data_IF_485750197714
#
_entry.id   IF_485750197714
#
_cell.length_a   1.000
_cell.length_b   1.000
_cell.length_c   1.000
_cell.angle_alpha   90.00
_cell.angle_beta   90.00
_cell.angle_gamma   90.00
#
_symmetry.space_group_name_H-M   'P 1'
#
loop_
_entity.id
_entity.type
_entity.pdbx_description
1 polymer ?
#
# COMPACT_ATOMS: atom_id res chain seq x y z
N UNK A 1 -32.71 15.43 -9.59
CA UNK A 1 -31.48 15.55 -8.61
C UNK A 1 -30.63 15.54 -9.27
N UNK A 2 -29.42 16.95 -9.57
CA UNK A 2 -28.25 16.25 -10.64
C UNK A 2 -27.56 15.19 -9.65
N UNK A 3 -26.82 14.62 -10.17
CA UNK A 3 -25.71 13.45 -9.36
C UNK A 3 -24.45 14.20 -9.86
N UNK A 4 -24.00 14.72 -8.57
CA UNK A 4 -22.80 15.06 -8.49
C UNK A 4 -22.10 13.89 -8.63
N UNK A 5 -21.80 13.20 -9.38
CA UNK A 5 -20.20 12.29 -9.17
C UNK A 5 -18.92 13.48 -9.47
N UNK A 6 -18.88 13.24 -7.79
CA UNK A 6 -17.06 13.54 -7.79
C UNK A 6 -16.24 13.10 -8.29
N UNK A 7 -15.98 13.12 -9.83
CA UNK A 7 -14.96 12.49 -10.80
C UNK A 7 -13.77 13.18 -9.32
N UNK A 8 -13.16 12.05 -8.89
CA UNK A 8 -11.69 12.74 -8.23
C UNK A 8 -10.91 12.68 -9.87
N UNK A 9 -10.55 13.86 -9.83
CA UNK A 9 -8.97 13.41 -11.04
C UNK A 9 -7.52 13.83 -10.10
N UNK A 10 -7.10 13.03 -11.24
CA UNK A 10 -5.35 12.56 -10.72
C UNK A 10 -4.86 12.92 -11.87
N UNK A 11 -5.49 13.95 -12.46
CA UNK A 11 -4.84 13.66 -14.01
C UNK A 11 -3.35 14.87 -12.97
N UNK A 12 -2.27 14.79 -14.38
CA UNK A 12 -1.18 15.15 -13.95
C UNK A 12 -0.16 14.64 -11.83
N UNK A 13 -0.95 13.93 -11.60
CA UNK A 13 -0.23 12.87 -10.90
C UNK A 13 0.25 11.63 -11.15
N UNK A 14 1.67 11.48 -10.57
CA UNK A 14 2.46 10.19 -10.53
C UNK A 14 2.47 9.68 -9.50
N UNK A 15 1.91 8.08 -9.95
CA UNK A 15 1.43 7.22 -8.57
C UNK A 15 2.79 5.71 -8.45
N UNK A 16 3.48 5.62 -7.09
CA UNK A 16 3.97 4.72 -7.26
C UNK A 16 2.49 3.35 -6.26
N UNK A 17 3.51 2.66 -6.67
CA UNK A 17 1.73 1.37 -6.23
C UNK A 17 2.76 0.14 -6.23
N UNK A 18 3.18 0.03 -5.02
CA UNK A 18 3.97 -1.43 -4.54
C UNK A 18 3.08 -2.54 -4.82
N UNK A 19 3.40 -4.02 -4.75
CA UNK A 19 3.29 -4.95 -4.94
C UNK A 19 1.73 -5.13 -6.01
N UNK A 20 2.21 -4.37 -6.99
CA UNK A 20 1.32 -3.90 -8.05
C UNK A 20 1.07 -4.90 -9.17
N UNK A 21 1.85 -6.51 -9.22
CA UNK A 21 1.93 -7.36 -9.98
C UNK A 21 0.29 -8.15 -9.53
N UNK A 22 0.07 -8.09 -8.13
CA UNK A 22 -1.34 -8.98 -7.65
C UNK A 22 -1.96 -8.09 -6.82
N UNK A 23 -3.22 -8.76 -6.45
CA UNK A 23 -4.57 -8.39 -5.31
C UNK A 23 -4.68 -6.58 -5.09
N UNK A 24 -4.69 -6.52 -4.18
CA UNK A 24 -4.57 -5.23 -3.56
C UNK A 24 -3.60 -4.27 -4.69
N UNK A 25 -2.50 -4.42 -4.56
CA UNK A 25 -1.35 -3.50 -5.48
C UNK A 25 -2.06 -2.70 -7.05
N UNK A 26 -2.32 -4.50 -7.14
CA UNK A 26 -3.05 -4.31 -9.03
C UNK A 26 -4.56 -3.25 -8.73
N UNK A 27 -5.33 -4.06 -8.13
CA UNK A 27 -6.82 -3.45 -8.06
C UNK A 27 -6.36 -1.45 -7.72
N UNK A 28 -5.52 -1.06 -6.91
CA UNK A 28 -5.40 0.08 -6.23
C UNK A 28 -5.06 0.66 -7.53
N UNK A 29 -3.77 0.19 -8.53
CA UNK A 29 -3.15 0.64 -9.81
C UNK A 29 -3.98 0.85 -10.42
N UNK A 30 -4.92 0.33 -11.14
CA UNK A 30 -5.63 0.47 -12.25
C UNK A 30 -6.84 1.38 -11.98
N UNK A 31 -7.69 1.36 -10.76
CA UNK A 31 -7.94 2.14 -10.41
C UNK A 31 -7.98 3.63 -10.09
N UNK A 32 -6.48 4.19 -9.92
CA UNK A 32 -6.01 5.31 -9.29
C UNK A 32 -5.27 6.18 -11.54
N UNK A 33 -5.30 5.07 -12.33
CA UNK A 33 -4.94 5.02 -13.86
C UNK A 33 -6.67 5.51 -14.31
N UNK A 34 -7.64 4.93 -14.07
CA UNK A 34 -9.30 5.00 -14.16
C UNK A 34 -9.22 6.51 -13.63
N UNK A 35 -8.94 7.13 -13.00
CA UNK A 35 -8.80 8.45 -12.25
C UNK A 35 -7.75 9.46 -13.24
N UNK A 36 -7.16 9.24 -13.96
CA UNK A 36 -5.62 10.10 -14.74
C UNK A 36 -4.61 9.67 -14.20
N UNK A 37 -4.67 9.25 -13.01
CA UNK A 37 -3.30 9.29 -12.50
C UNK A 37 -2.07 8.25 -13.43
N UNK A 38 -0.72 9.35 -13.35
CA UNK A 38 0.45 8.05 -14.36
C UNK A 38 0.96 6.97 -12.99
N UNK A 39 0.64 6.12 -13.44
CA UNK A 39 0.77 4.97 -12.28
C UNK A 39 2.31 3.93 -12.45
N UNK A 40 3.07 4.07 -11.80
CA UNK A 40 4.59 3.07 -11.88
C UNK A 40 3.65 1.98 -10.90
N UNK A 41 3.74 0.99 -11.65
CA UNK A 41 3.52 -0.66 -11.05
C UNK A 41 4.71 -1.50 -10.04
N UNK A 42 5.22 -0.87 -9.37
CA UNK A 42 6.20 -1.61 -8.63
C UNK A 42 6.27 -3.03 -7.73
N UNK A 43 6.64 -3.97 -8.65
CA UNK A 43 6.68 -5.47 -7.82
C UNK A 43 8.13 -6.27 -8.28
N UNK A 44 8.45 -7.13 -7.49
CA UNK A 44 9.52 -8.12 -7.75
C UNK A 44 8.83 -9.04 -8.71
N UNK A 45 8.08 -9.44 -9.05
CA UNK A 45 7.26 -9.81 -10.71
C UNK A 45 7.45 -8.88 -11.83
N UNK A 46 8.35 -8.50 -12.30
CA UNK A 46 7.80 -6.95 -12.93
C UNK A 46 6.73 -7.87 -14.19
N UNK A 47 6.66 -9.26 -14.51
CA UNK A 47 5.95 -9.17 -15.40
C UNK A 47 4.53 -9.53 -15.22
N UNK A 48 4.11 -9.69 -14.01
CA UNK A 48 3.12 -9.51 -13.47
C UNK A 48 2.19 -8.50 -13.68
N UNK A 49 3.23 -7.45 -13.12
CA UNK A 49 3.21 -5.67 -12.98
C UNK A 49 3.12 -5.36 -14.34
N UNK A 50 3.39 -5.84 -15.67
CA UNK A 50 3.57 -5.26 -16.83
C UNK A 50 2.10 -5.74 -17.47
N UNK A 51 1.89 -7.09 -17.00
CA UNK A 51 0.22 -7.88 -17.69
C UNK A 51 -0.89 -6.78 -17.12
N UNK A 52 -0.52 -6.35 -15.88
CA UNK A 52 -1.76 -5.20 -15.22
C UNK A 52 -1.15 -3.99 -16.10
N UNK A 53 -0.75 -3.28 -15.88
CA UNK A 53 0.19 -2.17 -16.49
C UNK A 53 -0.41 -1.89 -18.42
N UNK A 54 -0.24 -3.07 -18.57
CA UNK A 54 -0.73 -2.79 -20.33
C UNK A 54 -2.53 -2.69 -20.40
N UNK A 55 -3.14 -2.59 -19.48
CA UNK A 55 -4.46 -2.63 -19.38
C UNK A 55 -4.92 -1.29 -19.07
N UNK A 56 -3.83 -0.29 -19.01
CA UNK A 56 -4.68 1.33 -18.74
C UNK A 56 -3.44 2.16 -19.19
N UNK A 57 -1.94 1.55 -19.99
CA UNK A 57 -1.28 2.57 -19.98
C UNK A 57 0.10 2.99 -19.13
N UNK A 58 -0.17 2.01 -17.75
CA UNK A 58 1.25 2.38 -16.82
C UNK A 58 2.50 1.35 -17.25
N UNK A 59 3.33 2.03 -16.41
CA UNK A 59 4.92 1.98 -15.96
C UNK A 59 5.51 0.82 -15.11
N UNK A 60 5.66 -0.64 -15.64
CA UNK A 60 5.58 -1.80 -14.67
C UNK A 60 7.00 -1.49 -14.30
N UNK A 61 7.55 -1.38 -13.19
CA UNK A 61 8.56 -1.44 -12.39
C UNK A 61 9.43 -2.56 -11.16
N UNK A 62 10.50 -3.15 -11.77
CA UNK A 62 11.35 -4.51 -10.82
C UNK A 62 11.43 -3.57 -9.79
N UNK A 63 11.04 -4.00 -8.67
CA UNK A 63 11.66 -3.63 -7.32
C UNK A 63 11.58 -4.55 -6.10
N UNK A 64 12.84 -4.74 -5.84
CA UNK A 64 12.87 -5.72 -4.46
C UNK A 64 12.83 -5.21 -3.21
N UNK A 65 11.56 -5.14 -2.36
CA UNK A 65 11.44 -4.62 -1.33
C UNK A 65 12.36 -4.97 -0.31
N UNK A 66 13.15 -6.06 -0.24
CA UNK A 66 14.49 -6.90 0.63
C UNK A 66 15.48 -5.72 0.39
N UNK A 67 15.78 -5.38 -0.86
CA UNK A 67 17.29 -4.87 -1.35
C UNK A 67 16.85 -3.24 -1.15
N UNK A 68 17.76 -2.51 -0.38
CA UNK A 68 17.66 -1.01 0.17
C UNK A 68 18.03 -0.39 -1.46
N UNK A 69 19.00 -1.26 -2.21
CA UNK A 69 20.13 -0.68 -3.60
C UNK A 69 18.32 -0.60 -4.66
N UNK A 70 18.15 -1.59 -4.61
CA UNK A 70 16.41 -1.87 -5.59
C UNK A 70 15.44 -0.31 -5.64
N UNK A 71 15.38 0.03 -4.14
CA UNK A 71 14.20 0.37 -3.67
C UNK A 71 14.78 1.76 -4.00
N UNK A 72 16.14 2.56 -3.64
CA UNK A 72 17.06 3.49 -4.00
C UNK A 72 16.96 3.81 -5.63
N UNK A 73 17.01 3.20 -6.00
CA UNK A 73 17.45 2.90 -7.74
C UNK A 73 15.99 3.10 -8.45
N UNK A 74 14.78 2.29 -7.97
CA UNK A 74 13.68 1.95 -8.50
C UNK A 74 12.83 3.79 -8.41
N UNK A 75 12.97 4.35 -7.07
CA UNK A 75 12.76 5.83 -7.18
C UNK A 75 13.38 6.77 -7.99
N UNK A 76 14.50 6.61 -7.71
CA UNK A 76 15.67 7.40 -8.52
C UNK A 76 15.15 7.30 -9.72
N UNK A 77 14.72 5.85 -10.78
CA UNK A 77 14.58 6.47 -11.93
C UNK A 77 12.97 6.74 -12.25
N UNK A 78 12.20 6.61 -11.51
CA UNK A 78 11.07 6.84 -11.62
C UNK A 78 10.94 8.44 -11.34
N UNK A 79 12.21 9.10 -10.24
CA UNK A 79 12.14 10.68 -10.53
C UNK A 79 12.68 11.17 -11.64
N UNK A 80 13.38 10.47 -12.34
CA UNK A 80 14.52 10.77 -13.72
C UNK A 80 13.38 10.74 -15.29
N UNK A 81 12.48 9.81 -15.13
CA UNK A 81 11.63 9.78 -15.99
C UNK A 81 10.33 10.10 -16.02
N UNK A 82 9.98 10.17 -14.49
CA UNK A 82 8.40 11.32 -15.06
C UNK A 82 8.75 12.45 -13.94
N UNK A 83 9.64 12.37 -13.45
CA UNK A 83 9.78 13.98 -12.71
C UNK A 83 9.61 14.28 -11.45
N UNK A 84 8.45 13.58 -11.06
CA UNK A 84 7.81 13.55 -9.90
C UNK A 84 7.29 12.37 -9.23
N UNK A 85 7.08 12.54 -7.80
CA UNK A 85 6.09 11.41 -7.04
C UNK A 85 5.17 12.32 -6.23
N UNK A 86 3.73 12.24 -6.41
CA UNK A 86 2.34 12.71 -6.06
C UNK A 86 1.77 11.73 -4.96
N UNK A 87 2.18 10.67 -5.27
CA UNK A 87 1.53 9.16 -4.74
C UNK A 87 2.31 8.43 -4.02
N UNK A 88 2.55 7.45 -3.36
CA UNK A 88 3.22 6.23 -2.47
C UNK A 88 2.08 5.15 -1.51
N UNK A 89 2.05 4.66 -2.84
CA UNK A 89 1.12 3.68 -1.89
C UNK A 89 1.96 2.36 -1.59
N UNK A 90 2.37 2.08 -0.50
CA UNK A 90 2.65 0.74 0.68
C UNK A 90 1.63 -0.55 0.11
N UNK A 91 1.64 -0.94 -0.86
CA UNK A 91 0.04 -2.17 -0.92
C UNK A 91 1.29 -3.88 -0.87
N UNK A 92 2.27 -3.87 -1.15
CA UNK A 92 3.59 -4.90 -0.59
C UNK A 92 3.16 -5.48 0.63
N UNK A 93 3.09 -6.71 0.88
CA UNK A 93 3.10 -7.41 2.01
C UNK A 93 2.92 -8.83 1.90
N UNK A 94 3.73 -9.51 2.57
CA UNK A 94 4.04 -10.60 2.89
C UNK A 94 3.95 -11.20 4.27
N UNK A 95 3.34 -12.67 4.72
CA UNK A 95 3.09 -13.66 6.29
C UNK A 95 4.02 -14.92 5.93
N UNK A 96 4.64 -15.27 7.17
CA UNK A 96 4.46 -16.47 7.27
C UNK A 96 3.70 -17.28 8.11
N UNK A 97 3.04 -17.85 7.98
CA UNK A 97 1.88 -18.22 9.03
C UNK A 97 2.35 -19.75 9.60
N UNK A 98 2.96 -19.42 11.04
CA UNK A 98 3.75 -19.95 12.31
C UNK A 98 3.45 -19.34 13.61
N UNK A 99 3.49 -20.41 14.00
CA UNK A 99 3.33 -19.87 15.63
C UNK A 99 5.18 -19.40 16.19
N UNK A 100 4.84 -17.92 16.99
CA UNK A 100 6.00 -17.56 17.66
C UNK A 100 7.17 -17.92 17.60
N UNK A 101 7.38 -19.57 18.71
CA UNK A 101 8.20 -20.21 18.22
C UNK A 101 9.15 -20.79 17.24
N UNK A 102 8.27 -21.20 15.93
CA UNK A 102 8.14 -22.46 15.00
C UNK A 102 8.94 -20.77 13.85
N UNK A 103 8.77 -19.97 13.79
CA UNK A 103 8.82 -18.91 13.17
C UNK A 103 10.25 -18.96 12.74
N UNK A 104 11.19 -18.65 12.03
CA UNK A 104 12.48 -18.88 11.70
C UNK A 104 12.40 -17.51 11.96
N UNK A 105 14.22 -16.91 12.38
CA UNK A 105 14.81 -15.70 12.02
C UNK A 105 14.74 -15.17 10.41
N UNK A 106 14.99 -15.72 9.47
CA UNK A 106 15.11 -15.57 8.26
C UNK A 106 14.16 -15.35 7.42
N UNK A 107 12.36 -16.06 8.54
CA UNK A 107 11.21 -15.63 8.03
C UNK A 107 10.76 -14.30 8.37
N UNK A 108 10.85 -13.84 9.78
CA UNK A 108 10.70 -13.32 10.63
C UNK A 108 11.45 -11.62 10.01
N UNK A 109 12.97 -11.63 9.64
CA UNK A 109 12.95 -10.74 8.84
C UNK A 109 12.68 -10.36 7.17
N UNK A 110 12.09 -11.03 6.90
CA UNK A 110 11.70 -11.29 5.24
C UNK A 110 10.45 -10.65 5.71
N UNK A 111 9.33 -10.60 6.63
CA UNK A 111 8.66 -9.93 7.04
C UNK A 111 8.81 -8.92 6.90
N UNK A 112 9.55 -8.35 8.16
CA UNK A 112 9.63 -6.91 8.74
C UNK A 112 10.07 -5.90 7.92
N UNK A 113 11.43 -6.52 6.63
CA UNK A 113 11.59 -6.23 6.16
C UNK A 113 10.55 -5.38 4.43
N UNK A 114 9.87 -6.58 4.41
CA UNK A 114 8.78 -6.05 3.06
C UNK A 114 7.83 -5.40 4.19
N UNK A 115 6.85 -5.32 5.19
CA UNK A 115 6.07 -5.32 5.44
C UNK A 115 6.20 -3.91 6.60
N UNK A 116 7.24 -3.01 6.66
CA UNK A 116 7.58 -2.30 7.59
C UNK A 116 9.10 -1.47 6.91
N UNK A 117 10.10 -2.12 7.21
CA UNK A 117 11.24 -1.21 6.74
C UNK A 117 11.16 -0.85 5.38
N UNK A 118 10.31 -1.41 4.09
CA UNK A 118 10.78 -0.89 3.02
C UNK A 118 9.60 0.44 2.81
N UNK A 119 8.28 0.65 3.44
CA UNK A 119 7.79 1.24 3.76
C UNK A 119 8.55 2.90 4.00
N UNK A 120 9.31 2.56 4.86
CA UNK A 120 9.86 3.76 6.06
C UNK A 120 11.25 3.90 4.95
N UNK A 121 12.05 3.12 4.16
CA UNK A 121 12.78 3.24 3.24
C UNK A 121 12.32 4.07 2.04
N UNK A 122 10.97 3.22 1.45
CA UNK A 122 10.51 4.40 0.38
C UNK A 122 10.19 5.72 0.62
N UNK A 123 9.53 6.11 1.94
CA UNK A 123 9.55 7.35 2.33
C UNK A 123 10.17 8.20 2.67
N UNK A 124 11.66 7.63 2.78
CA UNK A 124 12.75 8.65 3.02
C UNK A 124 13.30 8.76 2.12
N UNK A 125 13.14 8.36 1.26
CA UNK A 125 13.45 8.64 -0.92
C UNK A 125 12.91 9.60 -1.49
N UNK A 126 11.44 8.97 -0.99
CA UNK A 126 10.17 10.09 -2.04
C UNK A 126 9.78 11.63 -1.29
N UNK A 127 9.74 11.27 0.44
CA UNK A 127 9.61 12.27 0.69
C UNK A 127 10.35 13.85 0.97
N UNK A 128 11.33 13.50 0.55
CA UNK A 128 12.12 15.09 0.45
C UNK A 128 11.59 15.91 -1.08
N UNK A 129 11.65 15.08 -1.83
CA UNK A 129 10.84 15.79 -2.84
C UNK A 129 9.27 16.12 -2.94
N UNK A 130 8.42 15.26 -2.40
CA UNK A 130 7.11 15.93 -1.97
C UNK A 130 7.48 17.15 -0.96
N UNK A 131 8.70 17.43 0.04
CA UNK A 131 8.37 18.74 0.43
C UNK A 131 8.96 19.60 -0.15
N UNK A 132 9.99 19.11 -0.77
CA UNK A 132 10.28 20.56 -2.12
C UNK A 132 9.10 21.16 -2.56
N UNK A 133 8.04 20.08 -3.26
CA UNK A 133 7.17 21.03 -4.11
C UNK A 133 5.99 21.12 -2.99
N UNK A 134 5.96 21.16 -1.86
CA UNK A 134 4.80 21.51 -1.18
C UNK A 134 4.01 20.28 -1.05
N UNK A 135 3.90 19.58 -1.52
CA UNK A 135 2.93 18.82 -1.74
C UNK A 135 3.23 16.78 -1.74
N UNK A 136 2.45 15.78 -1.27
CA UNK A 136 2.76 14.09 -1.25
C UNK A 136 1.65 14.01 -0.01
N UNK A 137 1.50 12.60 -0.67
CA UNK A 137 0.44 11.60 -0.20
C UNK A 137 1.06 10.45 -0.04
N UNK A 138 1.57 9.91 0.96
CA UNK A 138 1.81 8.42 1.46
C UNK A 138 0.88 7.54 1.88
N UNK A 139 0.30 6.45 1.67
CA UNK A 139 -0.82 5.87 1.85
C UNK A 139 0.20 4.34 2.34
N UNK A 140 -0.35 3.78 3.41
CA UNK A 140 0.78 2.52 3.59
C UNK A 140 -0.89 1.55 3.95
N UNK A 141 -0.45 0.46 3.37
CA UNK A 141 -1.83 -0.70 4.06
C UNK A 141 -1.02 -1.68 5.16
N UNK A 142 -1.75 -1.32 5.70
CA UNK A 142 -1.77 -2.60 7.39
C UNK A 142 -2.73 -3.10 7.19
N UNK A 143 -3.22 -3.83 8.12
CA UNK A 143 -4.28 -4.84 8.49
C UNK A 143 -5.30 -4.52 9.56
N UNK A 144 -5.76 -5.59 9.80
CA UNK A 144 -6.86 -5.52 11.07
C UNK A 144 -5.90 -6.49 12.36
N UNK A 145 -4.96 -7.40 11.69
CA UNK A 145 -3.92 -7.64 12.75
C UNK A 145 -2.82 -6.59 13.02
N UNK A 146 -2.96 -5.10 12.83
CA UNK A 146 -2.31 -3.95 13.07
C UNK A 146 -3.46 -3.76 14.29
N UNK A 147 -4.25 -3.94 14.57
CA UNK A 147 -5.25 -3.67 16.02
C UNK A 147 -5.65 -5.06 16.50
N UNK A 148 -5.26 -5.83 16.87
CA UNK A 148 -5.39 -7.18 17.78
C UNK A 148 -4.36 -8.33 17.15
N UNK A 149 -3.69 -8.92 18.00
CA UNK A 149 -2.85 -9.84 17.82
C UNK A 149 -3.72 -11.22 16.95
N UNK A 150 -3.40 -11.75 16.03
CA UNK A 150 -3.97 -12.86 15.36
C UNK A 150 -2.66 -13.95 15.88
N UNK A 151 -3.29 -15.52 16.06
CA UNK A 151 -2.30 -16.51 16.26
C UNK A 151 -1.80 -16.78 15.11
N UNK A 152 -0.11 -17.26 15.23
CA UNK A 152 0.89 -17.65 13.68
C UNK A 152 0.84 -16.53 12.97
N UNK A 153 0.86 -15.37 13.76
CA UNK A 153 1.23 -14.33 12.82
C UNK A 153 2.00 -12.93 13.74
N UNK A 154 2.67 -13.90 14.34
CA UNK A 154 3.83 -12.97 15.26
C UNK A 154 4.84 -12.12 14.34
N UNK A 155 5.55 -12.01 13.45
CA UNK A 155 6.11 -11.11 12.50
C UNK A 155 4.85 -10.04 11.76
N UNK A 156 3.99 -10.84 11.16
CA UNK A 156 2.98 -9.58 10.62
C UNK A 156 2.31 -8.83 11.28
N UNK A 157 1.55 -8.95 12.62
CA UNK A 157 0.90 -8.55 13.51
C UNK A 157 2.07 -7.31 13.62
N UNK A 158 2.95 -7.83 14.19
CA UNK A 158 4.44 -6.81 15.28
C UNK A 158 4.80 -5.93 13.49
N UNK A 159 4.37 -6.32 12.28
CA UNK A 159 5.09 -5.28 11.24
C UNK A 159 3.91 -4.25 11.09
N UNK A 160 2.69 -4.79 10.87
CA UNK A 160 1.88 -4.14 10.74
C UNK A 160 1.41 -3.03 11.99
N UNK A 161 1.67 -3.65 12.81
CA UNK A 161 1.48 -2.47 14.45
C UNK A 161 2.63 -1.59 14.11
N UNK A 162 3.83 -1.76 13.65
CA UNK A 162 4.70 -0.50 13.49
C UNK A 162 4.35 -0.15 12.39
N UNK A 163 4.16 -0.27 11.39
CA UNK A 163 3.47 0.36 9.90
C UNK A 163 2.56 1.47 10.50
N UNK A 164 1.51 0.93 11.48
CA UNK A 164 0.75 2.69 12.01
C UNK A 164 1.55 3.36 12.42
N UNK A 165 2.61 3.09 13.84
CA UNK A 165 3.48 4.12 14.55
C UNK A 165 4.12 4.78 13.56
N UNK A 166 4.64 4.24 12.41
CA UNK A 166 5.84 4.88 11.12
C UNK A 166 4.56 5.74 10.61
N UNK A 167 3.45 5.92 10.02
CA UNK A 167 2.62 6.51 9.43
C UNK A 167 2.31 7.79 10.29
N UNK A 168 2.09 7.71 11.25
CA UNK A 168 1.76 8.71 12.38
C UNK A 168 2.96 9.95 12.58
N UNK A 169 4.47 9.00 12.91
CA UNK A 169 5.90 9.65 12.58
C UNK A 169 5.83 10.54 10.99
N UNK A 170 5.44 10.17 10.04
CA UNK A 170 5.68 10.63 8.75
C UNK A 170 4.81 11.71 8.60
N UNK A 171 3.18 11.67 9.04
CA UNK A 171 2.46 12.42 9.01
C UNK A 171 2.78 13.96 9.82
N UNK A 172 3.40 13.54 11.18
CA UNK A 172 3.86 14.52 12.26
C UNK A 172 4.79 15.42 11.42
N UNK A 173 5.71 14.76 11.14
CA UNK A 173 7.33 15.54 10.08
C UNK A 173 6.28 16.27 8.96
N UNK A 174 6.08 15.98 8.06
CA UNK A 174 5.74 15.97 6.79
C UNK A 174 4.01 17.28 6.94
N UNK A 175 3.52 17.25 7.35
CA UNK A 175 1.93 18.07 7.52
C UNK A 175 2.74 19.70 6.83
N UNK A 176 3.60 20.14 7.90
CA UNK A 176 3.84 21.10 7.85
C UNK A 176 4.38 21.71 6.35
N UNK A 177 4.49 20.71 5.62
CA UNK A 177 5.22 20.93 4.17
C UNK A 177 4.18 20.44 2.83
N UNK A 178 2.92 20.40 3.68
CA UNK A 178 1.45 19.94 2.15
C UNK A 178 1.96 18.44 2.32
N UNK A 179 2.43 17.36 3.15
CA UNK A 179 3.10 16.06 2.93
C UNK A 179 1.62 15.17 3.33
N UNK A 180 0.60 14.50 3.24
CA UNK A 180 0.26 13.96 4.34
C UNK A 180 0.48 12.18 4.27
N UNK A 181 0.59 11.71 5.38
CA UNK A 181 0.62 10.13 5.47
C UNK A 181 -0.67 9.49 6.10
N UNK A 182 -0.87 8.14 5.55
CA UNK A 182 -1.91 7.87 5.49
C UNK A 182 -2.33 6.22 5.76
N UNK A 183 -3.13 5.47 6.68
CA UNK A 183 -2.98 4.24 7.22
C UNK A 183 -4.54 3.83 6.54
N UNK A 184 -4.47 2.34 6.09
CA UNK A 184 -5.77 1.81 5.86
C UNK A 184 -5.49 0.74 6.33
N UNK A 185 -6.30 -0.06 7.05
CA UNK A 185 -6.40 -1.14 8.24
C UNK A 185 -7.59 -2.10 7.52
N UNK A 186 -7.26 -2.84 6.30
CA UNK A 186 -8.15 -3.73 5.41
C UNK A 186 -8.27 -4.81 6.63
N UNK A 187 -9.34 -5.78 6.36
CA UNK A 187 -9.54 -6.92 6.92
C UNK A 187 -9.60 -7.85 5.72
N UNK A 188 -9.98 -9.24 5.69
CA UNK A 188 -9.81 -10.36 4.71
C UNK A 188 -10.06 -9.93 3.62
N UNK A 189 -9.26 -10.17 2.29
CA UNK A 189 -9.28 -9.99 0.64
C UNK A 189 -9.35 -10.89 -0.11
N UNK A 190 -10.16 -11.19 -0.93
CA UNK A 190 -9.95 -12.05 -1.80
C UNK A 190 -8.82 -12.28 -3.14
N UNK A 191 -7.51 -12.40 -2.62
CA UNK A 191 -6.28 -12.38 -3.14
C UNK A 191 -5.52 -13.52 -2.91
N UNK A 192 -4.37 -13.79 -3.17
CA UNK A 192 -3.08 -14.99 -3.20
C UNK A 192 -2.58 -14.97 -1.84
N UNK A 193 -2.89 -13.84 -1.07
CA UNK A 193 -2.82 -13.76 0.42
C UNK A 193 -2.60 -15.03 1.07
N UNK A 194 -3.80 -15.71 0.83
CA UNK A 194 -4.42 -16.65 2.01
C UNK A 194 -3.88 -18.18 0.82
N UNK A 195 -3.40 -18.24 -0.02
CA UNK A 195 -3.33 -19.37 -0.88
C UNK A 195 -3.13 -20.37 -0.34
N UNK A 196 -1.48 -20.20 0.77
CA UNK A 196 -1.18 -21.25 2.05
C UNK A 196 -1.80 -21.59 2.75
N UNK A 197 -3.10 -21.19 3.19
CA UNK A 197 -3.61 -21.69 3.83
C UNK A 197 -4.48 -22.96 3.84
N UNK A 198 -4.63 -23.72 4.33
CA UNK A 198 -5.25 -25.48 3.99
C UNK A 198 -6.39 -25.33 5.68
N UNK A 199 -7.83 -25.48 5.76
CA UNK A 199 -8.17 -24.48 4.62
C UNK A 199 -8.10 -22.90 4.76
N UNK A 200 -8.47 -22.51 3.66
CA UNK A 200 -8.37 -21.49 2.94
C UNK A 200 -9.35 -21.05 3.90
N UNK A 201 -9.83 -18.93 4.11
CA UNK A 201 -10.60 -18.61 4.84
C UNK A 201 -11.89 -18.58 3.75
N UNK A 202 -13.27 -18.76 4.51
CA UNK A 202 -14.59 -18.76 3.73
C UNK A 202 -14.33 -17.22 2.81
N UNK A 203 -15.22 -18.06 1.41
CA UNK A 203 -14.69 -16.66 0.53
C UNK A 203 -15.96 -15.14 1.12
N UNK A 204 -17.32 -15.70 2.00
CA UNK A 204 -18.15 -14.70 2.55
C UNK A 204 -17.21 -13.68 3.48
N UNK A 205 -16.32 -14.26 4.45
CA UNK A 205 -15.41 -13.86 4.80
C UNK A 205 -14.24 -12.35 4.51
N UNK A 206 -14.25 -12.91 3.07
CA UNK A 206 -13.32 -11.73 2.20
C UNK A 206 -14.39 -11.17 1.33
N UNK A 207 -13.60 -9.42 1.46
CA UNK A 207 -13.78 -8.69 0.62
C UNK A 207 -12.91 -8.28 -0.55
N UNK A 208 -13.72 -8.07 -1.92
CA UNK A 208 -12.93 -7.95 -2.83
C UNK A 208 -11.76 -6.95 -2.77
N UNK A 209 -10.56 -7.26 -3.41
CA UNK A 209 -9.66 -6.37 -3.25
C UNK A 209 -9.59 -4.65 -3.71
N UNK A 210 -10.94 -4.41 -4.53
CA UNK A 210 -11.44 -3.04 -5.36
C UNK A 210 -12.11 -2.78 -4.73
N UNK A 211 -13.19 -3.10 -3.61
CA UNK A 211 -13.69 -2.36 -2.36
C UNK A 211 -12.73 -1.69 -1.70
N UNK A 212 -11.26 -2.65 -1.03
CA UNK A 212 -10.32 -1.59 -0.20
C UNK A 212 -9.91 -0.28 -1.39
N UNK A 213 -9.65 -1.19 -2.51
CA UNK A 213 -9.26 0.24 -3.41
C UNK A 213 -9.57 1.56 -3.83
N UNK A 214 -11.26 1.66 -3.59
CA UNK A 214 -12.18 2.18 -3.64
C UNK A 214 -11.70 3.11 -2.67
N UNK A 215 -11.73 2.43 -1.02
CA UNK A 215 -11.15 3.11 -0.21
C UNK A 215 -9.65 4.05 -0.12
N UNK A 216 -9.16 3.13 -0.80
CA UNK A 216 -7.77 4.41 -0.79
C UNK A 216 -7.92 5.20 -1.94
N UNK A 217 -8.46 5.46 -2.61
CA UNK A 217 -9.09 6.25 -3.60
C UNK A 217 -9.46 7.26 -3.23
N UNK A 218 -10.59 6.99 -1.86
CA UNK A 218 -11.04 8.10 -1.00
C UNK A 218 -10.45 8.62 -0.40
N UNK A 219 -9.57 8.62 0.76
CA UNK A 219 -8.75 9.00 0.89
C UNK A 219 -7.52 9.50 0.54
N UNK A 220 -7.08 8.95 -0.94
CA UNK A 220 -6.25 10.21 -1.19
C UNK A 220 -6.95 11.39 -1.57
N UNK A 221 -8.21 11.56 -2.59
CA UNK A 221 -9.26 12.31 -2.91
C UNK A 221 -9.71 13.54 -2.04
N UNK A 222 -9.25 13.14 -0.60
CA UNK A 222 -9.87 14.55 0.34
C UNK A 222 -9.00 16.03 -0.16
N UNK A 223 -9.78 16.66 0.15
CA UNK A 223 -9.04 18.47 -0.20
C UNK A 223 -7.84 17.95 0.38
N UNK A 224 -6.87 19.62 0.26
CA UNK A 224 -5.14 19.16 0.83
C UNK A 224 -5.42 19.86 1.83
N UNK A 225 -6.37 20.39 2.95
CA UNK A 225 -5.89 20.59 3.80
C UNK A 225 -6.96 20.05 4.77
N UNK A 226 -7.22 18.91 4.21
CA UNK A 226 -7.79 17.80 5.03
C UNK A 226 -7.09 16.11 5.10
N UNK A 227 -7.05 15.35 6.15
CA UNK A 227 -6.70 14.23 5.85
C UNK A 227 -7.67 12.97 6.62
N UNK A 228 -7.45 11.92 6.18
CA UNK A 228 -7.99 10.91 6.87
C UNK A 228 -7.13 10.10 7.50
N UNK A 229 -6.67 9.84 8.31
CA UNK A 229 -5.45 9.26 9.26
C UNK A 229 -5.24 7.82 9.70
N UNK A 230 -6.61 7.54 9.47
CA UNK A 230 -6.83 5.82 9.54
C UNK A 230 -7.92 5.46 9.01
N UNK A 231 -8.35 4.51 8.19
CA UNK A 231 -9.48 3.85 7.63
C UNK A 231 -9.56 2.45 7.96
N UNK A 232 -10.81 2.21 8.50
CA UNK A 232 -10.32 0.92 8.69
C UNK A 232 -12.23 -0.11 7.71
N UNK A 233 -11.30 -1.16 6.93
CA UNK A 233 -12.41 -1.17 6.16
C UNK A 233 -12.61 -3.00 6.06
N UNK A 234 -13.60 -3.54 6.63
CA UNK A 234 -13.79 -5.03 6.52
C UNK A 234 -14.92 -5.79 5.89
N UNK A 235 -14.56 -7.15 5.67
CA UNK A 235 -16.21 -7.43 5.26
C UNK A 235 -16.92 -7.54 6.69
N UNK A 236 -18.68 -7.39 6.40
CA UNK A 236 -19.50 -7.01 7.16
C UNK A 236 -19.76 -8.32 8.46
N UNK A 237 -18.51 -9.27 7.54
CA UNK A 237 -18.69 -10.82 8.53
C UNK A 237 -17.29 -11.27 9.01
N UNK A 238 -16.34 -9.45 8.80
CA UNK A 238 -15.19 -9.50 10.18
C UNK A 238 -15.53 -9.66 11.56
N UNK A 239 -14.87 -10.44 12.01
CA UNK A 239 -14.65 -10.91 13.16
C UNK A 239 -13.83 -10.92 14.75
N UNK A 240 -12.73 -10.64 13.81
CA UNK A 240 -11.58 -9.73 14.69
C UNK A 240 -11.60 -8.20 14.83
N UNK A 241 -13.24 -7.75 14.49
CA UNK A 241 -13.10 -6.57 14.59
C UNK A 241 -14.75 -6.18 15.46
N UNK A 242 -14.99 -5.66 16.56
CA UNK A 242 -16.38 -5.78 17.29
C UNK A 242 -17.36 -4.84 16.38
#
# INVERSE_FOLDING_TARGET
>A
MPTNSTTFDLSDQVAIVTGAGSGLGAATASLLAEHGAQVVLADVNKEAAGEIAAQFGGRPLYMDLQDAGSIEGGVADVLGTEGRVDILVNAAGLDFIRSASELTLEEWDNVVNVNLRAPWLLAKVVMPHMIERGSGQILNVASTAAKKGWENAAAYASSKHGLIGLTQVLHAEGRRHGVRAMVIVPGGMRTNFFAALDPPPPPENLQPPETVARSILFMISQPLDSVIHELIVTPITETSFP
#
